data_IF_679092990361
#
_entry.id   IF_679092990361
#
_cell.length_a   1.000
_cell.length_b   1.000
_cell.length_c   1.000
_cell.angle_alpha   90.00
_cell.angle_beta   90.00
_cell.angle_gamma   90.00
#
_symmetry.space_group_name_H-M   'P 1'
#
loop_
_entity.id
_entity.type
_entity.pdbx_description
1 polymer ?
#
# COMPACT_ATOMS: atom_id res chain seq x y z
N UNK A 1 31.54 5.19 23.08
CA UNK A 1 30.66 3.66 22.69
C UNK A 1 30.23 2.73 24.03
N UNK A 2 29.11 3.27 24.53
CA UNK A 2 28.82 1.80 25.61
C UNK A 2 28.25 0.55 25.08
N UNK A 3 29.36 -0.82 25.41
CA UNK A 3 28.42 -1.76 25.05
C UNK A 3 27.33 -2.13 25.73
N UNK A 4 26.47 -2.67 24.21
CA UNK A 4 25.32 -3.00 24.54
C UNK A 4 25.00 -3.91 25.46
N UNK A 5 24.66 -3.59 27.03
CA UNK A 5 24.26 -5.15 28.06
C UNK A 5 23.22 -6.02 27.30
N UNK A 6 22.77 -6.40 28.42
CA UNK A 6 21.73 -7.52 28.06
C UNK A 6 20.03 -7.21 27.84
N UNK A 7 19.96 -6.78 27.25
CA UNK A 7 18.63 -6.43 26.50
C UNK A 7 17.18 -7.62 26.18
N UNK A 8 16.57 -6.92 26.91
CA UNK A 8 14.68 -7.79 26.99
C UNK A 8 13.95 -7.58 25.99
N UNK A 9 13.45 -8.83 25.45
CA UNK A 9 12.36 -8.70 24.29
C UNK A 9 11.10 -9.11 24.57
N UNK A 10 9.84 -8.69 24.78
CA UNK A 10 8.85 -9.94 24.69
C UNK A 10 8.65 -10.59 23.47
N UNK A 11 7.87 -11.42 24.11
CA UNK A 11 7.43 -12.84 22.80
C UNK A 11 6.10 -11.91 22.76
N UNK A 12 6.04 -12.14 21.33
CA UNK A 12 4.80 -11.50 20.58
C UNK A 12 3.67 -13.27 19.44
N UNK A 13 4.59 -14.16 19.61
CA UNK A 13 4.15 -14.99 18.39
C UNK A 13 5.32 -16.15 18.02
N UNK A 14 4.84 -16.97 17.95
CA UNK A 14 5.59 -18.37 16.95
C UNK A 14 4.77 -17.81 15.56
N UNK A 15 6.20 -17.84 14.26
CA UNK A 15 5.58 -17.81 12.91
C UNK A 15 5.76 -18.96 12.24
N UNK A 16 6.88 -19.85 12.45
CA UNK A 16 7.17 -20.84 12.17
C UNK A 16 6.94 -21.99 13.55
N UNK A 17 6.17 -23.06 13.59
CA UNK A 17 6.48 -24.38 14.67
C UNK A 17 6.28 -25.47 13.75
N UNK A 18 7.14 -26.79 13.88
CA UNK A 18 7.30 -27.70 13.55
C UNK A 18 7.25 -28.28 14.46
N UNK A 19 8.04 -29.15 15.17
CA UNK A 19 8.24 -30.22 16.73
C UNK A 19 8.63 -29.44 17.66
N UNK A 20 9.09 -27.80 17.47
CA UNK A 20 9.36 -27.01 18.38
C UNK A 20 9.41 -25.38 17.32
N UNK A 21 9.18 -24.42 18.14
CA UNK A 21 9.65 -23.05 17.56
C UNK A 21 10.62 -23.38 16.56
N UNK A 22 10.30 -22.55 15.36
CA UNK A 22 11.52 -22.12 14.54
C UNK A 22 11.74 -21.12 14.24
N UNK A 23 10.81 -19.85 14.44
CA UNK A 23 10.89 -18.68 13.60
C UNK A 23 10.07 -18.17 14.82
N UNK A 24 10.44 -17.07 15.58
CA UNK A 24 9.33 -16.39 16.68
C UNK A 24 9.75 -14.52 16.19
N UNK A 25 8.61 -13.71 16.45
CA UNK A 25 8.21 -12.50 16.36
C UNK A 25 8.39 -12.42 18.16
N UNK A 26 9.42 -11.27 18.30
CA UNK A 26 9.82 -10.64 19.86
C UNK A 26 9.36 -8.95 19.66
N UNK A 27 9.16 -8.36 20.29
CA UNK A 27 9.18 -6.75 20.71
C UNK A 27 10.24 -5.85 21.43
N UNK A 28 11.20 -5.96 20.97
CA UNK A 28 12.29 -4.53 21.81
C UNK A 28 11.56 -3.16 21.94
N UNK A 29 11.09 -2.81 22.46
CA UNK A 29 10.66 -1.27 22.60
C UNK A 29 9.94 -1.05 21.76
N UNK A 30 9.99 0.06 20.30
CA UNK A 30 9.16 0.11 18.71
C UNK A 30 9.92 -0.98 18.18
N UNK A 31 10.83 -1.32 17.92
CA UNK A 31 11.41 -2.29 16.94
C UNK A 31 11.00 -3.57 17.10
N UNK A 32 10.45 -4.46 16.15
CA UNK A 32 10.56 -5.91 16.00
C UNK A 32 12.11 -6.66 15.96
N UNK A 33 11.28 -7.38 16.63
CA UNK A 33 12.84 -8.45 16.34
C UNK A 33 12.50 -9.77 15.73
N UNK A 34 13.15 -10.70 14.88
CA UNK A 34 12.67 -11.78 14.19
C UNK A 34 14.00 -12.66 14.71
N UNK A 35 13.43 -13.92 15.32
CA UNK A 35 14.09 -14.94 16.03
C UNK A 35 13.86 -16.10 15.58
N UNK A 36 15.31 -16.76 14.68
CA UNK A 36 15.54 -18.03 14.31
C UNK A 36 16.42 -19.05 15.05
N UNK A 37 16.04 -20.00 15.02
CA UNK A 37 16.23 -21.43 16.40
C UNK A 37 17.73 -21.82 15.54
N UNK A 38 18.73 -21.69 16.11
CA UNK A 38 19.73 -22.10 15.80
C UNK A 38 20.44 -23.95 16.56
N UNK A 39 20.75 -24.43 16.00
CA UNK A 39 21.66 -25.47 16.60
C UNK A 39 22.31 -25.25 18.15
N UNK A 40 21.77 -26.18 19.42
CA UNK A 40 21.78 -25.92 20.64
C UNK A 40 22.23 -26.90 21.11
N UNK A 41 22.99 -27.15 22.63
CA UNK A 41 23.38 -28.26 23.59
C UNK A 41 22.19 -28.79 23.80
N UNK A 42 22.31 -30.32 24.45
CA UNK A 42 20.83 -30.94 24.78
C UNK A 42 20.48 -30.15 26.19
N UNK A 43 19.06 -29.67 26.20
CA UNK A 43 18.44 -28.69 27.16
C UNK A 43 18.18 -27.71 26.73
N UNK A 44 18.40 -26.80 25.82
CA UNK A 44 18.42 -25.47 25.59
C UNK A 44 17.98 -25.56 24.28
N UNK A 45 17.09 -24.64 24.03
CA UNK A 45 16.43 -23.96 22.70
C UNK A 45 16.84 -22.46 22.00
N UNK A 46 18.01 -22.54 21.63
CA UNK A 46 18.63 -21.66 21.50
C UNK A 46 18.40 -21.18 19.87
N UNK A 47 18.21 -19.10 20.29
CA UNK A 47 18.02 -18.80 18.88
C UNK A 47 19.24 -17.59 18.44
N UNK A 48 19.15 -16.90 17.36
CA UNK A 48 19.50 -15.86 16.96
C UNK A 48 18.47 -14.97 16.42
N UNK A 49 18.68 -13.70 16.90
CA UNK A 49 17.33 -12.67 16.88
C UNK A 49 18.38 -11.64 15.97
N UNK A 50 17.79 -10.28 15.27
CA UNK A 50 18.09 -9.51 14.36
C UNK A 50 17.00 -8.62 15.01
N UNK A 51 17.51 -7.10 15.19
CA UNK A 51 16.59 -6.18 15.10
C UNK A 51 16.11 -5.60 13.59
N UNK A 52 14.48 -5.39 13.29
CA UNK A 52 14.19 -5.05 12.13
C UNK A 52 13.65 -4.07 12.10
N UNK A 53 13.71 -3.10 10.85
CA UNK A 53 12.86 -1.96 10.79
C UNK A 53 11.42 -2.10 10.52
N UNK A 54 10.31 -1.04 10.43
CA UNK A 54 9.33 -1.61 10.81
C UNK A 54 8.87 -1.70 9.28
N UNK A 55 9.64 -0.73 7.95
CA UNK A 55 9.76 -1.08 6.93
C UNK A 55 10.19 -2.55 6.30
N UNK A 56 11.13 -3.15 6.59
CA UNK A 56 11.89 -4.35 6.48
C UNK A 56 11.08 -5.23 6.44
N UNK A 57 10.36 -5.39 8.01
CA UNK A 57 9.45 -6.13 8.44
C UNK A 57 8.00 -6.19 7.74
N UNK A 58 7.76 -5.58 7.12
CA UNK A 58 6.37 -5.17 6.49
C UNK A 58 6.99 -5.66 5.25
N UNK A 59 7.67 -5.34 4.43
CA UNK A 59 8.16 -5.95 3.29
C UNK A 59 8.26 -7.80 3.20
N UNK A 60 8.93 -7.99 4.05
CA UNK A 60 9.28 -9.50 4.52
C UNK A 60 7.43 -10.12 4.63
N UNK A 61 6.44 -9.66 5.66
CA UNK A 61 5.53 -10.28 5.62
C UNK A 61 4.97 -10.39 4.13
N UNK A 62 5.25 -9.07 3.38
CA UNK A 62 4.57 -8.98 2.34
C UNK A 62 5.22 -9.69 1.22
N UNK A 63 6.13 -10.58 1.41
CA UNK A 63 6.64 -11.43 0.86
C UNK A 63 7.65 -10.66 -0.17
N UNK A 64 7.93 -9.55 -0.31
CA UNK A 64 8.79 -8.84 -1.29
C UNK A 64 10.67 -8.81 -1.17
N UNK A 65 10.70 -9.83 0.39
CA UNK A 65 12.19 -10.25 0.83
C UNK A 65 11.65 -11.06 1.44
N UNK A 66 13.09 -12.03 1.69
CA UNK A 66 12.72 -13.32 2.17
C UNK A 66 13.14 -12.92 3.60
N UNK A 67 13.51 -14.42 4.04
CA UNK A 67 14.00 -14.17 5.61
C UNK A 67 15.70 -13.75 5.86
N UNK A 68 16.13 -14.73 4.92
CA UNK A 68 17.53 -13.93 4.40
C UNK A 68 17.68 -12.79 4.58
N UNK A 69 17.06 -12.06 3.76
CA UNK A 69 17.35 -10.10 3.56
C UNK A 69 17.60 -9.74 4.75
N UNK A 70 16.64 -10.15 5.70
CA UNK A 70 16.59 -9.28 7.26
C UNK A 70 17.77 -10.20 8.28
N UNK A 71 18.27 -10.87 7.75
CA UNK A 71 19.60 -11.27 8.64
C UNK A 71 21.00 -10.32 7.86
N UNK A 72 21.01 -10.25 6.87
CA UNK A 72 22.27 -10.04 6.04
C UNK A 72 22.36 -8.77 5.28
N UNK A 73 20.81 -8.40 4.49
CA UNK A 73 21.10 -6.99 3.88
C UNK A 73 21.00 -6.13 4.78
N UNK A 74 19.95 -5.27 5.99
CA UNK A 74 19.76 -4.69 6.90
C UNK A 74 21.13 -3.92 7.27
N UNK A 75 21.59 -2.50 7.21
CA UNK A 75 22.94 -2.13 7.76
C UNK A 75 22.88 -1.61 8.89
N UNK A 76 21.32 -1.10 9.68
CA UNK A 76 21.30 -0.64 11.12
C UNK A 76 20.74 -1.58 11.66
N UNK A 77 21.62 -2.91 11.59
CA UNK A 77 20.71 -4.06 12.44
C UNK A 77 21.79 -4.58 13.81
N UNK A 78 21.25 -4.83 14.80
CA UNK A 78 21.80 -5.45 15.91
C UNK A 78 21.50 -6.81 16.13
N UNK A 79 22.52 -7.81 16.07
CA UNK A 79 22.12 -9.31 16.48
C UNK A 79 21.95 -9.81 17.98
N UNK A 80 21.39 -10.23 18.31
CA UNK A 80 21.61 -11.42 19.73
C UNK A 80 21.52 -12.58 19.62
N UNK A 81 21.70 -13.12 20.76
CA UNK A 81 21.60 -14.90 20.78
C UNK A 81 20.52 -14.67 22.46
N UNK A 82 19.77 -15.59 22.75
CA UNK A 82 19.01 -15.96 23.48
C UNK A 82 18.29 -17.40 23.62
N UNK A 83 18.24 -17.98 24.82
CA UNK A 83 17.53 -19.08 25.28
C UNK A 83 15.91 -19.06 25.18
N UNK A 84 15.25 -19.70 24.63
CA UNK A 84 13.89 -19.51 24.83
C UNK A 84 13.29 -20.38 26.01
N UNK A 85 14.06 -21.44 26.82
CA UNK A 85 13.43 -22.04 27.79
C UNK A 85 14.11 -21.04 29.15
N UNK A 86 14.53 -20.09 28.66
CA UNK A 86 14.89 -18.84 29.95
C UNK A 86 13.50 -18.04 29.94
N UNK A 87 12.83 -18.46 29.28
CA UNK A 87 11.54 -17.36 28.91
C UNK A 87 10.56 -17.30 30.04
N UNK A 88 10.34 -15.63 30.67
CA UNK A 88 9.80 -15.88 32.22
C UNK A 88 8.93 -14.25 32.14
N UNK A 89 7.64 -14.66 32.09
CA UNK A 89 6.77 -13.75 32.05
C UNK A 89 6.35 -13.26 30.60
N UNK A 90 6.50 -13.66 29.57
CA UNK A 90 6.93 -13.21 28.19
C UNK A 90 7.86 -12.72 27.92
N UNK A 91 8.91 -12.71 27.90
CA UNK A 91 10.06 -11.53 28.06
C UNK A 91 11.56 -12.42 28.27
N UNK A 92 12.24 -12.81 27.17
CA UNK A 92 13.26 -13.08 27.15
C UNK A 92 14.16 -11.94 27.49
N UNK A 93 15.48 -12.96 27.90
CA UNK A 93 16.67 -11.76 27.84
C UNK A 93 17.91 -12.20 26.99
N UNK A 94 18.03 -11.09 26.00
CA UNK A 94 19.30 -11.31 24.72
C UNK A 94 20.46 -10.73 24.75
N UNK A 95 21.28 -11.72 24.59
CA UNK A 95 22.94 -11.17 24.58
C UNK A 95 23.26 -11.12 23.32
N UNK A 96 23.81 -9.27 22.91
CA UNK A 96 24.41 -8.93 22.02
C UNK A 96 25.47 -10.16 21.25
N UNK A 97 25.08 -10.37 20.14
CA UNK A 97 25.87 -11.08 19.23
C UNK A 97 27.26 -10.09 17.91
N UNK A 98 28.55 -9.65 18.49
CA UNK A 98 28.85 -9.47 17.94
C UNK A 98 30.13 -9.93 16.92
N UNK A 99 30.04 -11.21 16.73
CA UNK A 99 30.57 -11.87 15.50
C UNK A 99 30.16 -11.70 14.37
N UNK A 100 30.52 -12.15 12.84
CA UNK A 100 29.78 -12.25 11.71
C UNK A 100 28.98 -13.63 11.77
N UNK A 101 27.58 -13.71 11.51
CA UNK A 101 26.80 -14.47 11.85
C UNK A 101 27.36 -16.00 10.51
N UNK A 102 27.23 -17.03 11.33
CA UNK A 102 27.92 -18.05 10.47
C UNK A 102 27.06 -18.59 9.16
N UNK A 103 27.38 -18.70 8.19
CA UNK A 103 26.45 -19.25 7.13
C UNK A 103 25.60 -20.07 7.12
N UNK A 104 25.92 -21.31 8.23
CA UNK A 104 24.69 -22.55 8.83
C UNK A 104 23.90 -21.79 9.56
N UNK A 105 23.96 -20.56 10.50
CA UNK A 105 23.20 -20.38 11.16
C UNK A 105 22.15 -18.99 10.41
N UNK A 106 21.96 -18.65 9.10
CA UNK A 106 21.25 -18.03 8.02
C UNK A 106 20.33 -18.77 7.66
N UNK A 107 19.06 -18.10 7.42
CA UNK A 107 17.79 -18.61 6.38
C UNK A 107 18.15 -19.47 5.51
N UNK A 108 17.90 -20.32 5.13
CA UNK A 108 17.91 -20.78 3.83
C UNK A 108 17.02 -19.34 2.85
N UNK A 109 17.84 -19.58 1.87
CA UNK A 109 17.12 -18.52 0.41
C UNK A 109 16.02 -18.59 0.30
N UNK A 110 14.67 -17.39 -0.08
CA UNK A 110 13.96 -18.34 -0.57
C UNK A 110 13.05 -18.69 0.61
N UNK A 111 12.74 -18.18 1.81
CA UNK A 111 12.20 -18.55 2.80
C UNK A 111 11.26 -17.08 3.35
N UNK A 112 9.84 -17.79 2.39
CA UNK A 112 8.94 -16.41 2.50
C UNK A 112 8.22 -16.25 3.90
N UNK A 113 7.50 -15.03 4.02
CA UNK A 113 6.23 -15.12 5.13
C UNK A 113 4.80 -16.07 4.59
N UNK A 114 5.15 -16.26 3.21
CA UNK A 114 4.32 -17.78 3.14
C UNK A 114 4.41 -18.51 3.55
N UNK A 115 5.58 -19.05 4.02
CA UNK A 115 6.09 -19.87 4.89
C UNK A 115 5.52 -20.10 6.36
N UNK A 116 5.11 -19.29 6.64
CA UNK A 116 4.45 -19.24 8.25
C UNK A 116 3.50 -20.94 8.42
N UNK A 117 3.51 -21.72 9.62
CA UNK A 117 2.59 -22.57 9.46
C UNK A 117 0.99 -22.29 10.79
N UNK A 118 2.10 -20.52 11.74
CA UNK A 118 0.94 -20.24 12.34
C UNK A 118 0.48 -18.81 11.74
N UNK A 119 -0.81 -19.26 11.46
CA UNK A 119 -1.76 -17.49 10.98
C UNK A 119 -1.68 -16.92 11.44
N UNK A 120 -1.63 -15.67 11.04
CA UNK A 120 -2.27 -14.41 12.02
C UNK A 120 -4.05 -14.58 12.32
N UNK A 121 -4.58 -14.43 13.35
CA UNK A 121 -5.58 -14.61 13.33
C UNK A 121 -6.42 -13.32 13.40
N UNK A 122 -5.29 -12.33 12.23
CA UNK A 122 -6.70 -11.18 11.68
C UNK A 122 -7.20 -11.55 10.66
N UNK A 123 -8.34 -11.61 11.07
CA UNK A 123 -9.62 -12.16 10.13
C UNK A 123 -9.62 -11.08 8.86
N UNK A 124 -8.58 -11.80 7.69
CA UNK A 124 -8.21 -11.07 6.46
C UNK A 124 -9.22 -11.82 5.41
N UNK A 125 -10.55 -11.34 5.03
CA UNK A 125 -11.46 -12.05 4.45
C UNK A 125 -10.55 -12.62 2.89
N UNK A 126 -10.65 -13.22 2.55
CA UNK A 126 -9.55 -13.76 1.24
C UNK A 126 -10.05 -12.57 0.01
N UNK A 127 -8.69 -11.89 -0.20
CA UNK A 127 -8.39 -10.46 -1.11
C UNK A 127 -9.31 -11.28 -2.30
N UNK A 128 -9.83 -10.21 -2.62
CA UNK A 128 -11.16 -10.62 -4.07
C UNK A 128 -9.61 -10.35 -4.98
N UNK A 129 -10.04 -11.56 -6.34
CA UNK A 129 -8.95 -11.93 -7.33
C UNK A 129 -9.73 -11.17 -8.62
N UNK A 130 -8.96 -9.76 -9.09
CA UNK A 130 -9.70 -9.00 -10.41
C UNK A 130 -8.59 -9.91 -11.27
N UNK A 131 -8.88 -10.03 -12.69
CA UNK A 131 -8.66 -10.84 -13.81
C UNK A 131 -8.54 -9.49 -15.31
N UNK A 132 -7.68 -9.08 -15.04
CA UNK A 132 -7.39 -7.81 -16.56
C UNK A 132 -6.85 -8.60 -17.50
N UNK A 133 -7.35 -9.04 -18.65
CA UNK A 133 -7.15 -9.48 -19.54
C UNK A 133 -6.17 -8.45 -20.58
N UNK A 134 -4.44 -9.34 -20.66
CA UNK A 134 -3.29 -8.37 -21.81
C UNK A 134 -3.39 -9.27 -22.95
N UNK A 135 -3.71 -8.26 -23.90
CA UNK A 135 -3.09 -8.44 -25.73
C UNK A 135 -2.20 -7.68 -25.93
N UNK A 136 -2.12 -8.08 -27.15
CA UNK A 136 -0.57 -7.57 -27.72
C UNK A 136 0.52 -7.53 -27.08
N UNK A 137 1.93 -6.81 -27.79
CA UNK A 137 3.31 -7.40 -27.13
C UNK A 137 3.46 -6.31 -25.82
N UNK A 138 4.03 -6.65 -25.21
CA UNK A 138 4.29 -6.16 -23.97
C UNK A 138 5.89 -6.29 -23.66
N UNK A 139 6.03 -5.07 -23.63
CA UNK A 139 8.03 -5.11 -22.41
C UNK A 139 7.93 -4.92 -21.14
N UNK A 140 8.68 -5.19 -20.73
CA UNK A 140 8.34 -5.24 -18.91
C UNK A 140 8.18 -3.77 -18.21
N UNK A 141 8.57 -2.51 -19.11
CA UNK A 141 8.44 -1.06 -18.67
C UNK A 141 6.66 -1.00 -19.05
N UNK A 142 6.19 -1.68 -20.06
CA UNK A 142 4.82 -1.44 -20.28
C UNK A 142 3.70 -1.69 -18.83
N UNK A 143 4.49 -3.18 -18.55
CA UNK A 143 3.71 -3.44 -17.25
C UNK A 143 3.88 -2.86 -16.12
N UNK A 144 4.81 -2.37 -15.84
CA UNK A 144 5.37 -1.30 -14.40
C UNK A 144 4.23 0.30 -15.36
N UNK A 145 4.31 0.54 -16.53
CA UNK A 145 3.77 1.92 -16.55
C UNK A 145 1.86 2.01 -16.19
N UNK A 146 1.31 0.58 -16.80
CA UNK A 146 -0.02 0.44 -16.67
C UNK A 146 -0.58 0.13 -14.77
N UNK A 147 0.08 -0.90 -13.93
CA UNK A 147 0.29 -1.34 -12.87
C UNK A 147 0.26 0.24 -12.06
N UNK A 148 1.24 1.33 -12.21
CA UNK A 148 1.36 2.19 -11.68
C UNK A 148 0.53 3.36 -12.20
N UNK A 149 -0.41 2.97 -13.21
CA UNK A 149 -1.60 3.90 -13.78
C UNK A 149 -2.79 3.84 -12.80
N UNK A 150 -2.95 2.48 -12.87
CA UNK A 150 -4.55 1.47 -12.44
C UNK A 150 -3.93 1.87 -11.13
N UNK A 151 -3.10 1.32 -10.61
CA UNK A 151 -3.04 1.20 -9.23
C UNK A 151 -3.32 2.75 -8.67
N UNK A 152 -3.21 3.80 -9.23
CA UNK A 152 -3.26 5.11 -8.66
C UNK A 152 -4.64 5.13 -8.37
N UNK A 153 -5.70 5.34 -9.27
CA UNK A 153 -6.95 4.74 -9.30
C UNK A 153 -7.66 3.89 -8.30
N UNK A 154 -7.32 2.83 -8.48
CA UNK A 154 -7.56 1.90 -7.84
C UNK A 154 -7.49 2.52 -5.94
N UNK A 155 -6.37 2.94 -5.49
CA UNK A 155 -5.87 2.89 -4.29
C UNK A 155 -6.33 4.40 -3.76
N UNK A 156 -6.94 5.68 -4.66
CA UNK A 156 -7.74 6.86 -4.16
C UNK A 156 -9.05 5.89 -3.81
N UNK A 157 -9.83 4.94 -4.70
CA UNK A 157 -11.06 4.00 -4.49
C UNK A 157 -11.19 3.52 -3.04
N UNK A 158 -10.21 2.43 -2.94
CA UNK A 158 -9.97 1.70 -1.71
C UNK A 158 -9.64 2.99 -0.27
N UNK A 159 -8.81 3.83 -0.40
CA UNK A 159 -9.09 4.70 0.61
C UNK A 159 -9.83 5.30 1.02
N UNK A 160 -10.81 5.80 0.17
CA UNK A 160 -12.01 5.99 0.13
C UNK A 160 -13.09 5.38 1.16
N UNK A 161 -13.14 4.17 0.47
CA UNK A 161 -13.71 2.55 1.22
C UNK A 161 -13.63 2.25 2.45
N UNK A 162 -12.33 2.35 2.40
CA UNK A 162 -11.53 1.94 3.81
C UNK A 162 -12.35 3.19 4.94
N UNK A 163 -11.77 4.23 4.62
CA UNK A 163 -12.47 5.30 5.33
C UNK A 163 -13.63 5.41 5.96
N UNK A 164 -15.05 5.30 5.06
CA UNK A 164 -16.42 4.85 4.81
C UNK A 164 -17.08 3.32 5.56
N UNK A 165 -16.21 2.59 5.97
CA UNK A 165 -16.41 0.95 6.72
C UNK A 165 -15.72 1.31 8.11
N UNK A 166 -16.88 1.02 8.90
CA UNK A 166 -17.15 1.04 10.31
C UNK A 166 -16.07 -0.17 11.16
N UNK A 167 -16.31 -0.64 10.22
CA UNK A 167 -15.38 -2.17 11.40
C UNK A 167 -13.72 -1.85 10.74
N UNK A 168 -13.40 -0.52 10.21
CA UNK A 168 -11.72 0.34 9.76
C UNK A 168 -11.72 0.64 11.44
N UNK A 169 -10.35 0.47 12.25
CA UNK A 169 -9.70 1.37 13.14
C UNK A 169 -9.60 2.41 13.01
N UNK A 170 -10.02 3.50 14.17
CA UNK A 170 -9.61 4.84 14.05
C UNK A 170 -8.46 5.67 13.80
N UNK A 171 -7.40 4.67 14.54
CA UNK A 171 -6.21 4.65 13.87
C UNK A 171 -5.72 5.10 12.14
N UNK A 172 -6.20 3.74 11.65
CA UNK A 172 -6.19 3.43 10.01
C UNK A 172 -7.15 4.78 9.37
N UNK A 173 -8.12 5.40 10.43
CA UNK A 173 -8.94 5.95 9.30
C UNK A 173 -8.34 7.50 9.84
N UNK A 174 -7.27 7.86 10.66
CA UNK A 174 -6.58 8.80 11.14
C UNK A 174 -4.95 9.03 9.92
N UNK A 175 -4.93 7.60 9.59
CA UNK A 175 -3.79 7.83 8.48
C UNK A 175 -4.19 8.01 7.45
N UNK A 176 -5.67 7.53 6.71
CA UNK A 176 -6.45 7.89 5.27
C UNK A 176 -6.40 9.58 5.70
N UNK A 177 -6.86 10.10 6.50
CA UNK A 177 -7.51 11.51 6.59
C UNK A 177 -6.11 12.70 6.64
N UNK A 178 -5.02 11.96 7.29
CA UNK A 178 -3.76 12.28 7.07
C UNK A 178 -2.96 12.58 5.76
N UNK A 179 -2.99 11.29 5.29
CA UNK A 179 -2.79 11.29 3.88
C UNK A 179 -3.40 12.18 2.49
N UNK A 180 -4.81 12.81 3.02
CA UNK A 180 -4.95 13.98 2.23
C UNK A 180 -5.27 14.84 2.56
N UNK A 181 -5.22 15.00 4.15
CA UNK A 181 -5.35 16.73 4.54
C UNK A 181 -3.76 17.25 4.72
N UNK A 182 -2.79 16.46 5.08
CA UNK A 182 -1.26 17.00 4.88
C UNK A 182 -1.12 17.80 3.68
N UNK A 183 -1.37 17.74 2.57
CA UNK A 183 -0.77 17.61 1.21
C UNK A 183 -1.29 19.25 0.89
N UNK A 184 -0.43 20.07 0.61
CA UNK A 184 -0.38 21.52 0.02
C UNK A 184 -1.37 21.38 -1.34
N UNK A 185 -1.23 20.55 -1.77
CA UNK A 185 -1.66 19.80 -3.57
C UNK A 185 -0.94 21.49 -4.02
N UNK A 186 0.22 22.09 -3.93
CA UNK A 186 0.63 22.56 -4.84
C UNK A 186 2.09 22.11 -5.77
N UNK A 187 1.47 22.33 -6.67
CA UNK A 187 2.15 21.47 -8.12
C UNK A 187 2.51 19.56 -8.13
N UNK A 188 3.65 19.85 -9.13
CA UNK A 188 3.36 18.12 -9.19
C UNK A 188 4.08 17.26 -8.33
N UNK A 189 4.86 17.65 -7.57
CA UNK A 189 5.11 16.78 -6.18
C UNK A 189 4.34 16.69 -5.60
N UNK A 190 3.50 17.28 -5.16
CA UNK A 190 2.82 17.30 -4.30
C UNK A 190 1.48 15.85 -4.67
N UNK A 191 1.41 15.93 -5.67
CA UNK A 191 0.51 14.50 -6.49
C UNK A 191 1.05 13.44 -6.25
N UNK A 192 2.91 13.25 -6.66
CA UNK A 192 3.28 12.51 -6.45
C UNK A 192 3.39 11.76 -5.00
N UNK A 193 3.53 12.55 -3.96
CA UNK A 193 3.80 12.60 -2.77
C UNK A 193 2.31 11.64 -2.00
N UNK A 194 1.20 12.41 -3.01
CA UNK A 194 -0.14 12.18 -2.22
C UNK A 194 -0.59 10.40 -2.66
N UNK A 195 -0.32 9.63 -3.59
CA UNK A 195 -0.52 8.52 -4.38
C UNK A 195 0.73 7.61 -3.76
N UNK A 196 1.26 8.31 -3.11
CA UNK A 196 2.64 7.13 -2.80
C UNK A 196 2.31 6.90 -1.46
N UNK A 197 1.74 7.77 -0.75
CA UNK A 197 0.76 7.93 0.64
C UNK A 197 -0.31 6.62 0.38
N UNK A 198 -0.72 6.99 -0.35
CA UNK A 198 -2.44 5.59 -0.30
C UNK A 198 -1.99 4.99 -0.02
N UNK A 199 -1.34 3.47 -0.45
CA UNK A 199 -1.20 2.31 -0.43
C UNK A 199 -0.45 1.97 0.90
N UNK A 200 0.31 2.87 2.03
CA UNK A 200 0.59 2.78 3.29
C UNK A 200 -0.65 2.78 4.21
N UNK A 201 -1.86 3.85 3.70
CA UNK A 201 -2.84 4.16 4.41
C UNK A 201 -3.98 3.45 4.79
N UNK A 202 -4.18 2.20 3.61
CA UNK A 202 -5.07 1.27 3.39
C UNK A 202 -4.63 -0.02 4.09
N UNK A 203 -5.94 -0.55 5.03
CA UNK A 203 -5.65 -2.12 5.21
C UNK A 203 -4.92 -3.00 4.42
N UNK A 204 -3.77 -3.76 4.64
CA UNK A 204 -2.96 -4.76 3.95
C UNK A 204 -3.74 -5.41 3.21
N UNK A 205 -4.74 -6.09 3.80
CA UNK A 205 -5.74 -7.08 3.02
C UNK A 205 -6.12 -6.54 1.32
N UNK A 206 -6.39 -5.43 1.43
CA UNK A 206 -7.02 -4.48 0.62
C UNK A 206 -5.92 -3.81 -0.56
N UNK A 207 -4.65 -4.44 -0.40
CA UNK A 207 -3.41 -3.53 -0.97
C UNK A 207 -3.21 -4.29 -2.45
N UNK A 208 -3.55 -3.60 -3.38
CA UNK A 208 -3.19 -4.25 -4.87
C UNK A 208 -1.94 -4.73 -4.71
N UNK A 209 -1.86 -6.16 -5.10
CA UNK A 209 -0.96 -6.59 -5.07
C UNK A 209 -1.04 -7.89 -6.15
N UNK A 210 0.04 -7.88 -6.91
CA UNK A 210 0.27 -8.72 -8.38
C UNK A 210 0.42 -10.46 -8.14
N UNK A 211 -0.54 -10.85 -8.54
CA UNK A 211 -0.41 -12.24 -7.84
C UNK A 211 0.30 -13.45 -9.17
N UNK A 212 -0.29 -13.14 -10.59
CA UNK A 212 0.43 -13.78 -11.34
C UNK A 212 -0.03 -13.09 -13.07
N UNK A 213 0.79 -13.38 -13.05
CA UNK A 213 1.14 -13.29 -15.18
C UNK A 213 1.35 -13.87 -15.74
N UNK A 214 0.52 -14.50 -16.78
CA UNK A 214 0.21 -15.04 -17.67
C UNK A 214 0.43 -14.72 -19.28
N UNK A 215 1.84 -14.40 -19.66
CA UNK A 215 1.99 -13.84 -20.89
C UNK A 215 1.61 -15.14 -21.88
N UNK A 216 0.67 -14.93 -22.56
CA UNK A 216 0.64 -15.83 -23.29
C UNK A 216 -0.82 -15.15 -24.48
N UNK A 217 -0.03 -14.53 -25.26
CA UNK A 217 -1.73 -13.63 -26.28
C UNK A 217 -2.82 -14.48 -26.72
N UNK A 218 -3.61 -14.33 -26.12
CA UNK A 218 -4.30 -13.78 -25.08
C UNK A 218 -3.81 -13.80 -23.99
N UNK A 219 -2.93 -13.34 -23.24
CA UNK A 219 -2.97 -13.87 -21.73
C UNK A 219 -3.75 -13.17 -20.68
N UNK A 220 -2.94 -12.78 -19.12
CA UNK A 220 -4.32 -12.36 -18.10
C UNK A 220 -2.80 -11.66 -16.95
N UNK A 221 -3.21 -10.88 -16.54
CA UNK A 221 -2.67 -10.67 -15.12
C UNK A 221 -3.76 -10.43 -13.90
N UNK A 222 -3.64 -11.19 -13.09
CA UNK A 222 -4.49 -11.78 -11.60
C UNK A 222 -4.02 -10.22 -10.89
N UNK A 223 -4.91 -9.83 -10.24
CA UNK A 223 -4.36 -9.01 -9.05
C UNK A 223 -5.36 -9.28 -7.65
N UNK A 224 -4.71 -9.27 -6.59
CA UNK A 224 -5.81 -9.18 -5.12
C UNK A 224 -5.67 -7.79 -4.64
N UNK A 225 -6.80 -7.40 -4.15
CA UNK A 225 -7.56 -6.06 -3.57
C UNK A 225 -8.95 -6.29 -3.12
N UNK A 226 -9.61 -4.68 -3.00
CA UNK A 226 -10.90 -4.66 -2.38
C UNK A 226 -11.87 -4.80 -3.64
N UNK A 227 -12.50 -5.29 -3.83
CA UNK A 227 -13.37 -6.11 -4.49
C UNK A 227 -14.20 -5.03 -5.30
N UNK A 228 -14.52 -3.66 -4.05
CA UNK A 228 -15.34 -2.28 -4.21
C UNK A 228 -14.91 -1.93 -5.41
N UNK A 229 -13.52 -1.49 -4.44
CA UNK A 229 -12.44 -0.71 -5.60
C UNK A 229 -12.10 -1.24 -6.83
N UNK A 230 -12.12 -2.29 -7.44
CA UNK A 230 -11.89 -2.80 -8.37
C UNK A 230 -13.17 -2.86 -9.64
N UNK A 231 -14.31 -2.99 -9.14
CA UNK A 231 -15.73 -2.99 -9.60
C UNK A 231 -15.76 -1.18 -10.21
N UNK A 232 -15.57 -0.42 -8.90
CA UNK A 232 -15.73 1.10 -9.21
C UNK A 232 -14.44 1.16 -9.78
N UNK A 233 -13.58 0.89 -10.27
CA UNK A 233 -12.24 0.96 -10.95
C UNK A 233 -12.35 1.01 -12.09
N UNK A 234 -13.30 -0.09 -12.79
CA UNK A 234 -13.55 -0.89 -14.17
C UNK A 234 -14.91 0.32 -14.63
N UNK A 235 -16.04 0.61 -13.57
CA UNK A 235 -17.03 1.70 -13.90
C UNK A 235 -15.99 2.80 -14.52
N UNK A 236 -15.53 3.18 -13.53
CA UNK A 236 -14.87 4.63 -13.93
C UNK A 236 -14.17 4.67 -15.55
N UNK A 237 -13.49 3.68 -15.62
CA UNK A 237 -12.28 4.03 -16.99
C UNK A 237 -13.44 3.38 -18.19
N UNK A 238 -14.60 2.63 -18.00
CA UNK A 238 -15.69 2.58 -18.87
C UNK A 238 -15.88 3.70 -18.75
N UNK A 239 -16.74 4.61 -18.22
CA UNK A 239 -17.38 5.60 -18.17
C UNK A 239 -16.76 6.99 -18.71
N UNK A 240 -15.34 7.19 -18.50
CA UNK A 240 -14.53 7.72 -18.88
C UNK A 240 -14.57 7.11 -20.60
N UNK A 241 -13.91 5.82 -21.00
CA UNK A 241 -13.65 5.84 -22.68
C UNK A 241 -15.35 6.48 -22.80
N UNK A 242 -16.52 5.85 -22.56
CA UNK A 242 -17.85 5.99 -23.47
C UNK A 242 -17.88 7.90 -23.49
N UNK A 243 -17.60 8.68 -22.56
CA UNK A 243 -17.79 9.99 -22.95
C UNK A 243 -16.17 10.75 -22.67
N UNK A 244 -15.28 10.08 -23.20
CA UNK A 244 -13.67 11.09 -23.23
C UNK A 244 -13.77 12.22 -23.71
N UNK A 245 -13.94 12.62 -25.23
CA UNK A 245 -14.51 13.91 -25.49
C UNK A 245 -15.21 14.99 -24.42
N UNK A 246 -16.17 14.93 -23.74
CA UNK A 246 -17.02 15.56 -23.34
C UNK A 246 -16.51 15.78 -21.93
N UNK A 247 -15.69 15.12 -20.89
CA UNK A 247 -14.92 14.86 -19.97
C UNK A 247 -13.87 15.62 -20.07
N UNK A 248 -13.02 15.54 -21.21
CA UNK A 248 -11.96 16.17 -21.20
C UNK A 248 -12.04 17.88 -21.88
N UNK A 249 -13.40 18.05 -22.30
CA UNK A 249 -13.58 20.06 -22.47
C UNK A 249 -14.38 20.00 -21.20
N UNK A 250 -14.73 19.19 -20.42
CA UNK A 250 -14.82 20.38 -18.90
C UNK A 250 -13.70 20.56 -18.21
N UNK A 251 -12.74 19.61 -18.32
CA UNK A 251 -11.39 19.14 -17.50
C UNK A 251 -10.58 20.55 -17.88
N UNK A 252 -10.46 20.08 -19.44
CA UNK A 252 -9.78 21.45 -20.10
C UNK A 252 -10.07 23.16 -19.70
N UNK A 253 -11.59 23.40 -19.76
CA UNK A 253 -11.75 24.68 -19.60
C UNK A 253 -11.35 24.64 -18.03
N UNK A 254 -11.64 24.12 -17.32
CA UNK A 254 -11.37 23.68 -15.83
C UNK A 254 -9.78 24.43 -15.25
N UNK A 255 -9.06 23.41 -15.99
CA UNK A 255 -8.01 23.09 -15.96
C UNK A 255 -7.38 24.94 -16.05
N UNK A 256 -7.81 25.27 -17.31
CA UNK A 256 -7.21 26.61 -17.66
C UNK A 256 -7.88 28.19 -16.83
N UNK A 257 -9.03 27.95 -16.31
CA UNK A 257 -9.31 28.81 -15.30
C UNK A 257 -8.29 28.61 -13.82
N UNK A 258 -8.67 27.58 -13.34
CA UNK A 258 -7.62 27.38 -12.25
C UNK A 258 -6.02 27.96 -12.83
N UNK A 259 -5.70 27.57 -13.67
CA UNK A 259 -3.86 27.92 -13.74
C UNK A 259 -4.26 29.71 -13.90
N UNK A 260 -5.17 30.21 -14.76
CA UNK A 260 -5.41 31.43 -15.10
C UNK A 260 -5.28 32.49 -13.83
N UNK A 261 -5.94 32.19 -13.01
CA UNK A 261 -6.60 32.72 -11.82
C UNK A 261 -5.26 32.23 -10.38
N UNK A 262 -4.42 31.42 -10.95
CA UNK A 262 -3.17 30.67 -10.58
C UNK A 262 -3.75 30.11 -9.15
N UNK A 263 -4.89 29.51 -9.41
CA UNK A 263 -5.26 28.47 -7.93
C UNK A 263 -4.56 27.19 -7.63
N UNK A 264 -4.10 26.45 -9.53
CA UNK A 264 -3.16 25.12 -9.25
C UNK A 264 -1.79 25.61 -8.22
N UNK A 265 -1.15 26.69 -8.22
CA UNK A 265 0.21 26.88 -7.74
C UNK A 265 -0.54 27.40 -6.31
N UNK A 266 -1.29 27.89 -5.48
CA UNK A 266 -2.31 28.47 -4.62
C UNK A 266 -2.15 26.97 -3.72
N UNK A 267 -1.39 26.82 -2.41
CA UNK A 267 -1.53 26.03 -1.40
C UNK A 267 -3.19 25.81 -0.68
N UNK A 268 -3.76 24.98 -0.82
CA UNK A 268 -5.18 24.85 -0.96
C UNK A 268 -5.63 24.80 0.40
N UNK A 269 -4.87 25.02 1.42
CA UNK A 269 -5.54 25.47 2.79
C UNK A 269 -5.53 27.37 2.54
N UNK A 270 -4.87 27.83 1.94
CA UNK A 270 -4.90 29.29 1.62
C UNK A 270 -6.02 29.65 0.81
N UNK A 271 -7.34 28.71 0.29
CA UNK A 271 -8.31 29.03 -0.21
C UNK A 271 -9.23 29.35 0.57
N UNK A 272 -9.94 30.76 0.33
CA UNK A 272 -11.07 30.88 1.66
C UNK A 272 -12.32 30.39 0.95
N UNK A 273 -12.94 30.01 1.29
CA UNK A 273 -14.46 29.60 1.10
C UNK A 273 -15.51 30.86 0.72
N UNK A 274 -14.86 32.09 0.97
CA UNK A 274 -15.87 33.06 0.59
C UNK A 274 -14.74 34.10 -0.58
N UNK A 275 -14.27 33.44 -1.14
CA UNK A 275 -13.49 33.65 -2.38
C UNK A 275 -14.63 33.64 -3.65
N UNK A 276 -14.60 34.60 -4.40
CA UNK A 276 -15.42 34.71 -5.95
C UNK A 276 -15.38 33.76 -6.82
N UNK A 277 -14.45 32.72 -6.44
CA UNK A 277 -14.57 32.00 -7.82
C UNK A 277 -14.88 30.43 -7.15
N UNK A 278 -15.29 30.50 -5.54
CA UNK A 278 -15.61 29.07 -4.76
C UNK A 278 -17.03 28.53 -5.35
N UNK A 279 -17.90 29.38 -5.62
CA UNK A 279 -18.88 28.60 -6.39
C UNK A 279 -18.47 27.96 -8.18
N UNK A 280 -17.86 28.92 -8.64
CA UNK A 280 -17.53 28.30 -9.77
C UNK A 280 -16.75 26.84 -9.66
N UNK A 281 -15.52 26.86 -8.86
CA UNK A 281 -14.46 25.79 -8.58
C UNK A 281 -15.36 24.75 -8.01
N UNK A 282 -16.18 24.97 -7.21
CA UNK A 282 -17.81 23.70 -6.64
C UNK A 282 -18.22 23.09 -7.62
N UNK A 283 -18.74 24.44 -8.14
CA UNK A 283 -19.91 23.91 -9.51
C UNK A 283 -18.98 23.04 -10.70
N UNK A 284 -18.09 23.42 -11.37
CA UNK A 284 -17.13 22.85 -12.03
C UNK A 284 -16.63 21.52 -11.41
N UNK A 285 -16.18 21.24 -10.41
CA UNK A 285 -15.59 20.28 -9.97
C UNK A 285 -16.59 19.15 -9.70
N UNK A 286 -18.00 19.33 -9.55
CA UNK A 286 -19.30 18.74 -8.98
C UNK A 286 -19.87 18.26 -10.83
N UNK A 287 -19.48 18.55 -12.07
CA UNK A 287 -20.08 18.98 -12.88
C UNK A 287 -18.56 17.59 -13.53
N UNK A 288 -17.32 17.62 -13.25
CA UNK A 288 -16.93 16.99 -13.56
C UNK A 288 -16.77 15.45 -12.82
N UNK A 289 -17.26 15.44 -11.42
CA UNK A 289 -17.46 14.31 -11.06
C UNK A 289 -18.93 13.66 -11.58
N UNK A 290 -19.76 14.44 -11.57
CA UNK A 290 -21.14 13.92 -12.09
C UNK A 290 -20.50 13.09 -13.21
N UNK A 291 -19.98 13.52 -14.47
CA UNK A 291 -19.71 13.00 -15.49
C UNK A 291 -18.81 11.66 -15.39
N UNK A 292 -18.17 11.73 -14.68
CA UNK A 292 -17.27 10.88 -14.45
C UNK A 292 -17.41 9.08 -13.89
N UNK A 293 -18.76 9.86 -12.91
CA UNK A 293 -19.52 8.94 -12.17
C UNK A 293 -18.77 8.68 -11.12
N UNK A 294 -17.84 9.57 -10.60
CA UNK A 294 -16.81 9.34 -9.49
C UNK A 294 -17.60 8.75 -7.80
N UNK A 295 -17.26 7.53 -7.76
CA UNK A 295 -17.96 6.89 -6.45
C UNK A 295 -17.10 7.89 -4.95
N UNK A 296 -18.54 7.53 -4.02
CA UNK A 296 -17.53 8.47 -2.38
C UNK A 296 -17.27 9.31 -2.54
N UNK A 297 -17.99 10.46 -3.63
CA UNK A 297 -16.88 11.48 -4.07
C UNK A 297 -17.65 12.49 -2.64
N UNK A 298 -18.75 12.58 -1.67
CA UNK A 298 -19.24 13.28 -0.49
C UNK A 298 -17.92 12.86 0.04
N UNK A 299 -17.28 11.40 0.43
CA UNK A 299 -15.84 11.24 1.71
C UNK A 299 -15.18 11.60 0.84
N UNK A 300 -14.14 12.02 -0.21
CA UNK A 300 -13.21 12.20 -0.89
C UNK A 300 -12.99 13.85 -0.41
N UNK A 301 -14.27 14.57 -0.73
CA UNK A 301 -14.62 16.03 -0.42
C UNK A 301 -13.99 16.13 1.42
N UNK A 302 -14.89 14.74 2.13
CA UNK A 302 -14.58 15.14 3.51
C UNK A 302 -13.37 14.96 4.02
N UNK A 303 -12.69 14.30 3.05
CA UNK A 303 -11.32 14.31 3.56
C UNK A 303 -10.09 15.15 3.56
N UNK A 304 -10.79 15.91 2.49
CA UNK A 304 -9.77 17.31 2.71
C UNK A 304 -10.45 18.44 3.20
N UNK A 305 -11.29 18.26 4.45
CA UNK A 305 -11.91 19.38 5.16
C UNK A 305 -12.93 19.54 4.68
N UNK A 306 -13.49 19.38 3.45
CA UNK A 306 -14.65 20.17 2.44
C UNK A 306 -14.38 21.39 1.71
N UNK A 307 -12.75 21.45 1.44
CA UNK A 307 -11.97 22.21 1.05
C UNK A 307 -11.90 22.41 -0.47
N UNK A 308 -12.63 23.06 -1.11
CA UNK A 308 -13.35 23.19 -3.02
C UNK A 308 -12.18 23.22 -3.19
N UNK A 309 -10.72 23.46 -3.11
CA UNK A 309 -9.83 23.93 -3.75
C UNK A 309 -9.10 22.43 -3.97
N UNK A 310 -9.10 21.95 -3.04
CA UNK A 310 -8.17 20.67 -2.52
C UNK A 310 -9.17 19.75 -3.34
N UNK A 311 -10.33 19.36 -3.35
CA UNK A 311 -11.04 18.61 -3.84
C UNK A 311 -11.51 18.72 -5.44
N UNK A 312 -11.16 19.56 -5.79
CA UNK A 312 -10.98 20.17 -7.32
C UNK A 312 -9.60 19.22 -7.98
N UNK A 313 -8.71 19.85 -7.40
CA UNK A 313 -7.34 19.68 -7.26
C UNK A 313 -7.16 17.63 -7.55
N UNK A 314 -7.44 17.42 -6.90
CA UNK A 314 -8.02 15.45 -6.27
C UNK A 314 -8.88 15.24 -7.52
N UNK A 315 -9.81 15.98 -8.09
CA UNK A 315 -10.83 15.31 -9.31
C UNK A 315 -9.78 15.15 -10.66
N UNK A 316 -9.59 16.87 -10.68
CA UNK A 316 -8.55 17.19 -11.48
C UNK A 316 -7.10 15.79 -11.53
N UNK A 317 -6.70 15.36 -10.59
CA UNK A 317 -5.58 14.41 -10.57
C UNK A 317 -5.60 13.34 -11.01
N UNK A 318 -7.17 12.79 -10.25
CA UNK A 318 -7.88 11.79 -11.04
C UNK A 318 -8.22 11.49 -12.67
N UNK A 319 -8.47 12.40 -12.96
CA UNK A 319 -8.66 12.73 -14.08
C UNK A 319 -7.69 12.07 -15.27
N UNK A 320 -6.63 12.99 -14.82
CA UNK A 320 -5.04 12.64 -15.48
C UNK A 320 -4.83 11.30 -15.72
N UNK A 321 -4.74 10.52 -14.50
CA UNK A 321 -5.02 9.36 -14.13
C UNK A 321 -5.48 8.44 -14.82
N UNK A 322 -6.47 8.46 -14.95
CA UNK A 322 -7.28 7.82 -15.82
C UNK A 322 -7.50 7.93 -17.50
N UNK A 323 -7.12 9.22 -17.63
CA UNK A 323 -6.65 9.17 -19.17
C UNK A 323 -5.24 8.51 -19.35
N UNK A 324 -4.76 8.60 -18.32
CA UNK A 324 -3.05 7.26 -18.65
C UNK A 324 -3.49 5.93 -18.36
N UNK A 325 -4.31 5.88 -17.60
CA UNK A 325 -4.91 4.12 -17.48
C UNK A 325 -5.87 3.83 -18.92
N UNK A 326 -6.18 4.02 -18.97
CA UNK A 326 -7.55 4.42 -19.85
C UNK A 326 -7.12 4.27 -21.34
N UNK A 327 -5.96 4.73 -21.69
CA UNK A 327 -5.20 4.49 -22.85
C UNK A 327 -4.94 3.36 -23.35
N UNK A 328 -4.35 2.08 -22.38
CA UNK A 328 -3.97 0.83 -22.58
C UNK A 328 -5.75 0.07 -22.87
N UNK A 329 -6.73 0.33 -22.00
CA UNK A 329 -7.90 -0.65 -22.59
C UNK A 329 -8.25 0.07 -23.95
N UNK A 330 -8.10 1.49 -24.43
CA UNK A 330 -8.59 2.22 -25.64
C UNK A 330 -7.60 1.29 -26.97
N UNK A 331 -6.28 1.45 -26.24
CA UNK A 331 -5.48 0.64 -27.21
C UNK A 331 -5.79 -0.95 -27.77
N UNK A 332 -6.61 -1.62 -26.88
CA UNK A 332 -7.53 -3.05 -26.94
C UNK A 332 -6.04 -3.79 -26.49
N UNK A 333 -4.96 -3.51 -25.69
CA UNK A 333 -4.00 -4.11 -24.66
C UNK A 333 -4.20 -4.30 -23.09
N UNK A 334 -5.56 -3.95 -22.97
CA UNK A 334 -6.00 -4.79 -21.70
C UNK A 334 -7.80 -4.25 -22.07
N UNK A 335 -8.19 -5.75 -21.47
CA UNK A 335 -9.48 -5.67 -20.84
C UNK A 335 -10.23 -6.04 -19.78
N UNK A 336 -11.02 -6.00 -19.25
CA UNK A 336 -11.73 -6.73 -17.78
C UNK A 336 -11.93 -8.01 -18.31
N UNK A 337 -11.85 -8.82 -17.61
CA UNK A 337 -12.46 -10.21 -17.94
C UNK A 337 -13.68 -10.11 -17.68
N UNK A 338 -14.79 -10.83 -18.73
CA UNK A 338 -16.10 -11.02 -18.53
C UNK A 338 -16.53 -11.37 -17.21
N UNK A 339 -17.54 -10.66 -16.61
CA UNK A 339 -17.96 -11.64 -15.31
C UNK A 339 -18.17 -12.81 -16.26
N UNK A 340 -17.84 -14.38 -15.92
CA UNK A 340 -18.86 -15.22 -16.23
C UNK A 340 -19.90 -15.74 -15.44
N UNK A 341 -21.35 -14.85 -16.49
CA UNK A 341 -22.38 -15.24 -15.99
C UNK A 341 -22.64 -16.38 -15.78
#
# INVERSE_FOLDING_TARGET
>A
MTKPGRSGAHYIRTLVYMDEPQLILLKRNRANVIALAIPSSEGKAEFLAVTVSKKDYEAYIDGLVDLRYLYTYPINRTVFTFDLMELKGGKVMMTPWEEQIPDNYLPSPRFFSSNHTELEENNVADPHVEKLVVDGDWDMPDFGDFYSRYSNVYYLLSASHAFSDDEVDLEKKKEIKKAFGDIPFRGGSSYVHFYKALPGSIPRAERLRMDKIVYQSPGYVSVHGDADAFSETEALIRAFLGDRAAIKQIYDKFHEFLSKNRFLAMPADQFLPTDAAAAYIKNTTNSLVEKLHVPNAAILKSLVNNNELAFAKIILSLYRRLDEASRFFAQGRVNFASSES
#
